data_IF_985799012422
#
_entry.id   IF_985799012422
#
_cell.length_a   1.000
_cell.length_b   1.000
_cell.length_c   1.000
_cell.angle_alpha   90.00
_cell.angle_beta   90.00
_cell.angle_gamma   90.00
#
_symmetry.space_group_name_H-M   'P 1'
#
loop_
_entity.id
_entity.type
_entity.pdbx_description
1 polymer ?
#
# COMPACT_ATOMS: atom_id res chain seq x y z
N UNK A 1 -7.83 -6.84 3.72
CA UNK A 1 -7.69 -5.30 3.62
C UNK A 1 -8.17 -4.16 4.38
N UNK A 2 -9.14 -4.14 3.63
CA UNK A 2 -9.90 -2.79 3.58
C UNK A 2 -10.45 -2.20 4.89
N UNK A 3 -11.26 -3.31 5.41
CA UNK A 3 -11.47 -3.42 7.20
C UNK A 3 -10.65 -2.86 7.86
N UNK A 4 -9.37 -3.71 7.77
CA UNK A 4 -7.94 -2.69 9.24
C UNK A 4 -7.21 -1.78 8.51
N UNK A 5 -7.56 -1.62 7.19
CA UNK A 5 -6.81 -0.14 6.87
C UNK A 5 -7.58 0.96 7.24
N UNK A 6 -9.38 1.29 7.40
CA UNK A 6 -9.75 1.98 7.71
C UNK A 6 -9.96 2.14 8.99
N UNK A 7 -9.48 1.00 10.21
CA UNK A 7 -9.87 0.88 11.57
C UNK A 7 -8.25 1.50 11.91
N UNK A 8 -7.38 0.85 10.95
CA UNK A 8 -5.97 1.66 11.42
C UNK A 8 -6.15 3.21 10.92
N UNK A 9 -6.53 3.52 10.31
CA UNK A 9 -6.57 5.00 9.58
C UNK A 9 -7.35 6.02 10.66
N UNK A 10 -8.14 5.02 11.52
CA UNK A 10 -8.77 6.13 12.25
C UNK A 10 -8.09 6.42 13.68
N UNK A 11 -6.35 5.89 13.90
CA UNK A 11 -5.89 6.28 14.65
C UNK A 11 -4.35 6.53 14.65
N UNK A 12 -3.85 6.33 13.44
CA UNK A 12 -2.29 6.19 12.42
C UNK A 12 -2.28 7.59 11.98
N UNK A 13 -1.23 8.13 12.69
CA UNK A 13 -0.77 9.35 11.87
C UNK A 13 -0.79 9.27 10.32
N UNK A 14 -0.79 10.31 8.89
CA UNK A 14 -0.85 9.97 8.10
C UNK A 14 0.41 9.70 7.62
N UNK A 15 1.48 10.43 7.81
CA UNK A 15 3.06 9.76 7.79
C UNK A 15 3.56 9.08 7.65
N UNK A 16 3.10 8.04 9.01
CA UNK A 16 3.51 6.95 9.45
C UNK A 16 2.45 5.95 8.64
N UNK A 17 1.16 6.17 9.00
CA UNK A 17 0.46 5.05 8.29
C UNK A 17 0.94 5.04 6.31
N UNK A 18 1.58 5.74 5.95
CA UNK A 18 2.11 5.79 4.16
C UNK A 18 3.58 4.85 4.74
N UNK A 19 4.24 4.89 5.36
CA UNK A 19 5.46 3.90 5.38
C UNK A 19 5.22 2.77 6.21
N UNK A 20 3.80 2.56 6.81
CA UNK A 20 3.36 1.37 6.95
C UNK A 20 3.45 0.34 5.46
N UNK A 21 2.51 1.03 4.84
CA UNK A 21 2.22 0.64 3.50
C UNK A 21 3.41 0.61 2.17
N UNK A 22 4.51 1.70 2.57
CA UNK A 22 5.88 0.65 2.08
C UNK A 22 6.64 0.08 2.58
N UNK A 23 6.37 -1.05 3.63
CA UNK A 23 6.71 -2.36 3.79
C UNK A 23 6.19 -2.94 2.78
N UNK A 24 5.06 -3.10 2.18
CA UNK A 24 4.28 -4.09 1.26
C UNK A 24 4.98 -5.00 0.07
N UNK A 25 5.64 -3.86 -0.64
CA UNK A 25 7.31 -4.40 -1.79
C UNK A 25 7.90 -5.48 -0.76
N UNK A 26 8.67 -5.30 -0.01
CA UNK A 26 9.40 -6.61 1.09
C UNK A 26 8.19 -8.01 1.35
N UNK A 27 7.15 -7.68 1.49
CA UNK A 27 5.90 -8.68 2.11
C UNK A 27 5.87 -9.46 0.63
N UNK A 28 5.52 -8.34 -0.11
CA UNK A 28 5.28 -8.79 -1.78
C UNK A 28 6.24 -9.71 -2.15
N UNK A 29 7.64 -9.92 -2.02
CA UNK A 29 8.46 -10.02 -2.63
C UNK A 29 8.80 -11.93 -1.81
N UNK A 30 8.97 -11.14 -0.48
CA UNK A 30 8.51 -12.68 0.14
C UNK A 30 7.14 -13.52 -0.18
N UNK A 31 6.12 -13.36 -0.12
CA UNK A 31 4.63 -14.24 -0.61
C UNK A 31 4.96 -14.89 -2.29
N UNK A 32 5.85 -14.12 -2.68
CA UNK A 32 5.74 -14.27 -4.60
C UNK A 32 7.03 -15.19 -4.64
N UNK A 33 7.80 -15.24 -3.74
CA UNK A 33 9.09 -16.27 -3.76
C UNK A 33 8.21 -17.83 -3.15
N UNK A 34 7.40 -17.54 -2.34
CA UNK A 34 6.89 -18.54 -1.58
C UNK A 34 5.48 -19.05 -2.51
N UNK A 35 5.06 -18.32 -3.13
CA UNK A 35 3.52 -18.76 -3.80
C UNK A 35 4.16 -18.93 -5.27
N UNK A 36 5.23 -18.65 -6.26
CA UNK A 36 5.46 -18.29 -7.78
C UNK A 36 7.00 -18.91 -7.59
N UNK A 37 7.87 -18.79 -6.46
CA UNK A 37 8.83 -19.32 -6.82
C UNK A 37 9.76 -18.20 -7.28
N UNK A 38 9.43 -16.90 -7.53
CA UNK A 38 9.81 -15.94 -8.10
C UNK A 38 11.18 -15.45 -7.09
N UNK A 39 12.34 -15.83 -7.70
CA UNK A 39 13.56 -15.40 -7.28
C UNK A 39 14.02 -13.84 -7.09
N UNK A 40 14.35 -13.47 -6.32
CA UNK A 40 14.95 -12.08 -6.18
C UNK A 40 16.47 -11.70 -6.52
N UNK A 41 16.50 -11.19 -7.35
CA UNK A 41 18.31 -10.94 -7.76
C UNK A 41 18.21 -10.03 -6.34
N UNK A 42 20.22 -9.96 -6.47
CA UNK A 42 20.76 -9.72 -5.14
C UNK A 42 20.28 -8.08 -5.14
N UNK A 43 20.46 -7.11 -6.25
CA UNK A 43 19.99 -5.50 -6.47
C UNK A 43 18.81 -5.43 -6.06
N UNK A 44 17.37 -6.64 -6.21
CA UNK A 44 16.33 -6.19 -5.71
C UNK A 44 16.10 -6.75 -4.18
N UNK A 45 16.56 -7.50 -4.03
CA UNK A 45 17.11 -7.87 -2.32
C UNK A 45 17.59 -6.49 -1.20
N UNK A 46 18.71 -5.90 -1.85
CA UNK A 46 19.60 -4.71 -1.81
C UNK A 46 18.12 -4.13 -1.53
N UNK A 47 17.82 -3.37 -2.39
CA UNK A 47 16.34 -2.64 -2.85
C UNK A 47 15.50 -2.23 -1.61
N UNK A 48 15.34 -3.98 -1.69
CA UNK A 48 13.92 -3.86 -0.72
C UNK A 48 14.45 -3.93 0.85
N UNK A 49 15.37 -4.15 1.06
CA UNK A 49 15.96 -3.83 2.33
C UNK A 49 16.13 -2.59 2.65
N UNK A 50 16.84 -1.49 1.87
CA UNK A 50 17.14 0.07 1.75
C UNK A 50 15.64 0.58 2.45
N UNK A 51 14.60 0.25 1.27
CA UNK A 51 13.25 1.06 1.09
C UNK A 51 12.49 0.32 2.48
N UNK A 52 12.84 -0.92 3.00
CA UNK A 52 12.23 -1.21 4.76
C UNK A 52 12.54 -0.59 5.49
N UNK A 53 14.23 -0.54 5.47
CA UNK A 53 15.01 0.54 6.83
C UNK A 53 14.46 1.49 6.82
N UNK A 54 13.98 2.30 5.45
CA UNK A 54 13.66 3.67 5.20
C UNK A 54 12.24 3.95 5.81
N UNK A 55 11.07 2.98 5.40
CA UNK A 55 10.06 2.68 5.84
C UNK A 55 9.98 2.86 7.68
N UNK A 56 10.72 2.09 8.22
CA UNK A 56 10.72 1.63 9.48
C UNK A 56 11.07 2.82 10.31
N UNK A 57 12.88 3.38 9.95
CA UNK A 57 13.29 5.17 9.89
C UNK A 57 11.62 5.95 10.26
N UNK A 58 10.90 6.02 9.26
CA UNK A 58 9.28 7.03 9.14
C UNK A 58 8.16 6.47 9.85
N UNK A 59 8.33 5.13 10.10
CA UNK A 59 6.87 4.49 11.22
C UNK A 59 7.72 5.20 12.68
N UNK A 60 8.97 5.03 12.53
CA UNK A 60 9.39 5.37 14.07
C UNK A 60 9.24 7.02 14.38
N UNK A 61 9.52 7.32 13.58
CA UNK A 61 9.55 9.35 13.33
C UNK A 61 11.10 9.63 13.75
N UNK A 62 11.77 9.02 13.31
CA UNK A 62 13.22 9.11 13.31
C UNK A 62 13.90 9.09 14.88
N UNK A 63 13.25 8.00 15.98
CA UNK A 63 13.31 8.27 16.93
C UNK A 63 13.67 6.96 17.59
N UNK A 64 14.99 6.80 17.53
CA UNK A 64 16.17 5.81 18.37
C UNK A 64 15.08 4.98 19.35
N UNK A 65 14.74 6.00 20.40
CA UNK A 65 14.41 5.05 21.70
C UNK A 65 12.89 4.98 21.07
N UNK A 66 12.31 5.22 20.59
CA UNK A 66 10.74 5.07 20.07
C UNK A 66 11.11 3.43 19.67
N UNK A 67 11.80 3.33 18.53
CA UNK A 67 12.43 2.16 17.73
C UNK A 67 12.67 0.72 19.13
N UNK A 68 13.60 1.26 19.91
CA UNK A 68 13.94 0.23 20.73
C UNK A 68 12.75 -0.18 21.74
N UNK A 69 12.03 0.39 22.02
CA UNK A 69 10.95 0.48 22.89
C UNK A 69 9.83 -0.12 22.01
N UNK A 70 10.15 -0.63 20.71
CA UNK A 70 8.71 -0.86 19.92
C UNK A 70 7.79 -0.18 20.11
N UNK A 71 7.24 1.27 20.38
CA UNK A 71 6.54 2.32 20.28
C UNK A 71 5.77 2.11 19.27
N UNK A 72 4.96 1.30 18.40
CA UNK A 72 4.42 1.70 17.56
C UNK A 72 2.80 1.62 18.24
N UNK A 73 2.32 2.66 17.55
CA UNK A 73 0.73 2.94 17.46
C UNK A 73 0.16 1.92 17.19
N UNK A 74 -1.03 2.03 17.79
CA UNK A 74 -2.38 0.61 17.35
C UNK A 74 -3.16 0.67 16.60
N UNK A 75 -3.17 2.18 15.47
CA UNK A 75 -3.71 1.98 14.37
C UNK A 75 -2.41 1.40 12.89
N UNK A 76 -1.01 1.81 13.57
CA UNK A 76 -0.26 1.38 12.72
C UNK A 76 0.35 -0.04 12.48
N UNK A 77 -0.16 -0.87 14.02
CA UNK A 77 -0.36 -2.13 13.81
C UNK A 77 -1.53 -2.84 13.69
N UNK A 78 -2.78 -2.63 13.43
CA UNK A 78 -3.58 -2.84 12.68
C UNK A 78 -3.45 -2.76 11.22
N UNK A 79 -3.25 -1.47 11.01
CA UNK A 79 -3.12 -1.26 9.15
C UNK A 79 -1.59 -2.29 8.61
N UNK A 80 -0.58 -2.43 9.81
CA UNK A 80 0.23 -3.63 9.09
C UNK A 80 -0.45 -4.81 8.60
N UNK A 81 -1.32 -5.00 9.83
CA UNK A 81 -1.94 -6.56 9.31
C UNK A 81 -2.59 -6.37 8.33
N UNK A 82 -2.84 -5.36 7.74
CA UNK A 82 -4.09 -5.09 6.70
C UNK A 82 -2.91 -5.52 5.27
N UNK A 83 -1.85 -4.48 5.50
CA UNK A 83 -0.51 -4.68 4.15
C UNK A 83 0.06 -6.05 4.71
N UNK A 84 0.07 -7.01 4.84
CA UNK A 84 0.00 -8.05 5.32
C UNK A 84 -0.65 -8.90 4.58
N UNK A 85 -1.94 -8.57 4.54
CA UNK A 85 -3.27 -9.56 3.52
C UNK A 85 -3.15 -8.79 2.13
N UNK A 86 -3.01 -7.19 2.02
CA UNK A 86 -2.32 -6.69 0.79
C UNK A 86 -1.03 -7.62 -0.15
N UNK A 87 -0.17 -7.48 0.67
CA UNK A 87 1.13 -8.02 0.24
C UNK A 87 0.70 -9.28 -0.80
N UNK A 88 0.00 -10.49 0.19
CA UNK A 88 -0.05 -11.72 -0.29
C UNK A 88 -1.65 -11.90 -1.81
N UNK A 89 -2.33 -10.14 -2.22
CA UNK A 89 -3.05 -10.26 -3.11
C UNK A 89 -2.46 -10.27 -4.30
N UNK A 90 -0.91 -9.48 -4.56
CA UNK A 90 -0.70 -9.51 -5.91
C UNK A 90 -0.55 -10.68 -6.49
N UNK A 91 0.65 -11.39 -5.63
CA UNK A 91 1.32 -12.95 -6.13
C UNK A 91 -0.11 -13.54 -6.84
N UNK A 92 -1.29 -13.63 -5.33
CA UNK A 92 -2.14 -14.22 -5.53
C UNK A 92 -2.88 -14.25 -7.19
N UNK A 93 -2.95 -12.88 -7.82
CA UNK A 93 -3.78 -12.67 -8.77
C UNK A 93 -2.91 -13.72 -9.81
N UNK A 94 -1.40 -13.02 -10.13
CA UNK A 94 -0.68 -13.99 -10.55
C UNK A 94 -1.25 -15.81 -10.57
N UNK A 95 -1.26 -16.40 -9.58
CA UNK A 95 -1.66 -17.38 -9.30
C UNK A 95 -2.87 -17.94 -9.90
N UNK A 96 -3.82 -17.36 -9.67
CA UNK A 96 -5.16 -17.46 -9.79
C UNK A 96 -5.50 -17.10 -11.27
N UNK A 97 -4.87 -16.68 -12.05
CA UNK A 97 -5.05 -15.83 -13.54
C UNK A 97 -5.24 -17.00 -14.21
N UNK A 98 -6.16 -17.25 -15.07
CA UNK A 98 -6.30 -18.61 -16.16
C UNK A 98 -6.66 -18.32 -17.40
N UNK A 99 -5.85 -16.58 -17.61
CA UNK A 99 -6.08 -16.58 -18.92
C UNK A 99 -7.50 -15.40 -18.88
N UNK A 100 -8.26 -15.26 -17.97
CA UNK A 100 -9.31 -14.00 -17.66
C UNK A 100 -8.80 -12.95 -18.31
N UNK A 101 -9.94 -11.70 -18.75
CA UNK A 101 -9.05 -10.61 -19.02
C UNK A 101 -9.22 -9.61 -17.72
N UNK A 102 -7.95 -9.10 -17.49
CA UNK A 102 -8.17 -8.12 -15.96
C UNK A 102 -9.35 -7.62 -15.98
N UNK A 103 -10.12 -7.10 -16.41
CA UNK A 103 -11.11 -6.50 -16.29
C UNK A 103 -12.24 -7.58 -15.40
N UNK A 104 -12.50 -8.28 -15.81
CA UNK A 104 -13.47 -9.76 -15.10
C UNK A 104 -12.99 -10.04 -13.89
N UNK A 105 -11.49 -10.14 -14.05
CA UNK A 105 -10.92 -10.66 -12.58
C UNK A 105 -11.27 -9.64 -11.31
N UNK A 106 -11.10 -8.35 -12.10
CA UNK A 106 -11.10 -6.85 -11.29
C UNK A 106 -12.41 -6.92 -10.75
N UNK A 107 -13.93 -7.41 -11.70
CA UNK A 107 -14.90 -7.15 -11.22
C UNK A 107 -15.30 -8.26 -10.13
N UNK A 108 -15.17 -8.94 -10.70
CA UNK A 108 -15.22 -10.52 -9.67
C UNK A 108 -14.45 -9.71 -8.04
N UNK A 109 -13.09 -9.29 -8.14
CA UNK A 109 -12.64 -9.08 -6.85
C UNK A 109 -13.26 -8.00 -5.77
N UNK A 110 -13.59 -7.16 -6.79
CA UNK A 110 -14.82 -5.61 -6.43
C UNK A 110 -15.71 -6.33 -6.20
N UNK A 111 -16.27 -6.88 -6.86
CA UNK A 111 -17.86 -7.60 -5.92
C UNK A 111 -17.91 -8.74 -4.68
N UNK A 112 -17.03 -9.04 -4.66
CA UNK A 112 -16.93 -9.92 -3.83
C UNK A 112 -16.41 -9.45 -1.97
N UNK A 113 -15.42 -8.66 -2.51
CA UNK A 113 -15.28 -6.87 -1.35
C UNK A 113 -16.14 -6.48 -1.30
N UNK A 114 -16.83 -6.11 -2.50
CA UNK A 114 -18.04 -5.06 -1.80
C UNK A 114 -18.96 -5.91 -1.34
N UNK A 115 -19.89 -7.07 -1.44
CA UNK A 115 -20.62 -8.45 -0.98
C UNK A 115 -19.91 -8.15 0.57
N UNK A 116 -18.75 -8.63 0.70
CA UNK A 116 -18.44 -9.01 2.10
C UNK A 116 -18.40 -7.81 3.16
N UNK A 117 -17.72 -6.37 2.29
CA UNK A 117 -18.02 -5.15 3.33
C UNK A 117 -19.23 -5.23 3.50
N UNK A 118 -20.04 -4.95 2.95
CA UNK A 118 -21.48 -4.37 3.29
C UNK A 118 -22.28 -5.75 4.13
N UNK A 119 -21.60 -6.48 4.28
CA UNK A 119 -22.21 -7.94 5.32
C UNK A 119 -21.60 -7.54 6.83
N UNK A 120 -20.03 -6.87 6.62
CA UNK A 120 -19.51 -6.86 8.13
C UNK A 120 -20.01 -5.47 8.54
N UNK A 121 -20.13 -4.24 7.66
CA UNK A 121 -20.93 -3.04 7.96
C UNK A 121 -22.37 -2.85 8.12
N UNK A 122 -22.80 -3.93 7.54
CA UNK A 122 -24.81 -3.72 7.56
C UNK A 122 -25.17 -3.03 8.57
N UNK A 123 -25.05 -3.13 9.68
CA UNK A 123 -25.69 -2.46 10.81
C UNK A 123 -25.14 -0.51 10.60
N UNK A 124 -24.27 -0.46 10.50
CA UNK A 124 -23.39 0.86 10.35
C UNK A 124 -24.23 1.90 9.03
N UNK A 125 -24.19 0.90 7.98
CA UNK A 125 -24.87 1.12 6.55
C UNK A 125 -26.10 1.29 6.84
N UNK A 126 -26.55 0.36 7.42
CA UNK A 126 -28.68 0.55 7.65
C UNK A 126 -28.73 1.83 8.78
N UNK A 127 -28.03 2.03 9.24
CA UNK A 127 -27.74 3.18 10.47
C UNK A 127 -27.58 4.53 10.35
N UNK A 128 -26.82 4.95 9.33
CA UNK A 128 -26.17 5.96 8.34
C UNK A 128 -27.48 6.61 7.76
N UNK A 129 -27.77 7.95 8.03
CA UNK A 129 -28.77 8.66 7.26
C UNK A 129 -28.23 9.14 6.30
N UNK A 130 -28.16 8.54 5.03
CA UNK A 130 -27.91 8.80 3.74
C UNK A 130 -28.46 10.52 3.18
N UNK A 131 -29.62 10.72 3.29
CA UNK A 131 -30.62 11.75 3.07
C UNK A 131 -29.87 13.26 3.53
N UNK A 132 -29.66 13.01 4.99
CA UNK A 132 -28.58 14.20 5.74
C UNK A 132 -27.16 14.19 5.41
N UNK A 133 -26.84 13.41 4.41
CA UNK A 133 -25.20 13.51 4.16
C UNK A 133 -25.03 14.92 3.23
N UNK A 134 -24.45 15.66 3.25
CA UNK A 134 -23.58 16.91 2.83
C UNK A 134 -23.39 16.50 1.41
N UNK A 135 -23.47 16.81 0.38
CA UNK A 135 -23.04 17.05 -0.80
C UNK A 135 -21.51 16.46 -0.88
N UNK A 136 -20.49 16.71 -0.82
CA UNK A 136 -19.63 16.70 -1.08
C UNK A 136 -19.10 14.93 -0.33
N UNK A 137 -19.76 14.82 0.29
CA UNK A 137 -19.64 13.39 0.96
C UNK A 137 -19.34 12.22 -0.35
N UNK A 138 -20.99 12.75 -1.35
CA UNK A 138 -21.22 12.41 -2.34
C UNK A 138 -19.97 12.18 -3.10
N UNK A 139 -19.90 12.91 -3.87
CA UNK A 139 -18.37 13.37 -4.42
C UNK A 139 -17.23 12.63 -4.12
N UNK A 140 -17.07 12.63 -2.89
CA UNK A 140 -16.10 11.61 -1.93
C UNK A 140 -16.12 10.24 -2.72
N UNK A 141 -17.56 9.69 -2.14
CA UNK A 141 -17.78 8.38 -2.58
C UNK A 141 -17.51 8.23 -3.86
N UNK A 142 -18.13 9.07 -4.95
CA UNK A 142 -17.84 8.97 -6.29
C UNK A 142 -16.08 9.03 -7.02
N UNK A 143 -15.56 9.88 -6.41
CA UNK A 143 -14.29 9.86 -6.47
C UNK A 143 -13.90 8.31 -6.06
N UNK A 144 -14.07 8.24 -4.69
CA UNK A 144 -12.84 6.81 -4.27
C UNK A 144 -13.56 5.47 -5.09
N UNK A 145 -14.48 5.65 -5.25
CA UNK A 145 -15.33 4.37 -5.91
C UNK A 145 -14.57 4.12 -7.39
N UNK A 146 -14.65 5.34 -8.13
CA UNK A 146 -13.80 5.16 -9.51
C UNK A 146 -12.62 5.19 -9.53
N UNK A 147 -12.06 6.27 -9.14
CA UNK A 147 -10.77 6.17 -9.19
C UNK A 147 -9.62 5.80 -7.98
N UNK A 148 -9.91 6.27 -6.89
CA UNK A 148 -9.27 5.51 -5.48
C UNK A 148 -9.34 4.03 -5.67
N UNK A 149 -10.68 3.21 -6.36
CA UNK A 149 -10.77 1.76 -6.59
C UNK A 149 -10.54 1.15 -7.27
N UNK A 150 -12.04 1.58 -8.50
CA UNK A 150 -11.55 0.40 -9.52
C UNK A 150 -10.70 0.57 -11.20
N UNK A 151 -10.37 1.97 -10.95
CA UNK A 151 -9.10 2.38 -11.92
C UNK A 151 -8.14 1.64 -11.23
N UNK A 152 -7.80 1.98 -10.14
CA UNK A 152 -6.67 1.45 -9.43
C UNK A 152 -6.29 0.22 -8.90
N UNK A 153 -7.03 -0.57 -8.71
CA UNK A 153 -7.57 -2.01 -8.68
C UNK A 153 -6.84 -2.66 -10.09
N UNK A 154 -7.83 -2.26 -11.48
CA UNK A 154 -7.67 -2.47 -12.58
C UNK A 154 -5.85 -2.15 -13.20
N UNK A 155 -5.54 -1.04 -12.76
CA UNK A 155 -4.17 -0.74 -12.89
C UNK A 155 -3.25 -1.61 -12.40
N UNK A 156 -3.52 -2.76 -11.29
CA UNK A 156 -2.69 -2.81 -10.64
C UNK A 156 -2.71 -4.43 -10.65
N UNK A 157 -4.30 -5.06 -11.47
CA UNK A 157 -3.68 -6.42 -12.04
C UNK A 157 -3.39 -6.29 -13.16
N UNK A 158 -3.94 -4.89 -14.10
CA UNK A 158 -3.23 -5.10 -15.42
C UNK A 158 -2.01 -5.06 -15.55
N UNK A 159 -0.59 -4.41 -14.05
CA UNK A 159 0.83 -4.59 -14.43
C UNK A 159 0.86 -5.56 -13.80
N UNK A 160 0.30 -6.37 -12.48
CA UNK A 160 0.78 -7.71 -11.59
C UNK A 160 0.98 -9.01 -13.12
N UNK A 161 0.09 -8.63 -14.28
CA UNK A 161 0.07 -10.26 -14.87
C UNK A 161 1.08 -9.80 -16.01
N UNK A 162 1.90 -8.53 -16.14
CA UNK A 162 2.65 -8.22 -17.11
C UNK A 162 4.24 -8.05 -16.75
N UNK A 163 4.29 -7.21 -15.06
CA UNK A 163 5.28 -7.58 -14.35
C UNK A 163 5.76 -8.35 -13.41
N UNK A 164 6.88 -8.15 -13.06
CA UNK A 164 6.99 -9.40 -11.48
C UNK A 164 6.25 -8.52 -10.29
N UNK A 165 5.40 -8.62 -9.03
CA UNK A 165 4.82 -8.69 -8.27
C UNK A 165 5.30 -7.39 -7.31
N UNK A 166 6.52 -7.79 -6.94
CA UNK A 166 7.56 -6.96 -5.89
C UNK A 166 7.68 -5.73 -7.47
N UNK A 167 8.40 -5.74 -8.10
CA UNK A 167 8.04 -4.03 -9.05
C UNK A 167 6.78 -3.47 -9.16
N UNK A 168 5.43 -3.99 -9.41
CA UNK A 168 4.32 -3.37 -9.16
C UNK A 168 4.28 -2.98 -7.44
N UNK A 169 4.74 -3.62 -6.92
CA UNK A 169 4.32 -2.93 -5.58
C UNK A 169 5.40 -1.97 -5.19
N UNK A 170 6.57 -1.94 -5.87
CA UNK A 170 7.97 -0.96 -5.92
C UNK A 170 7.86 0.46 -5.71
N UNK A 171 6.54 0.46 -6.71
CA UNK A 171 6.11 2.07 -6.53
C UNK A 171 5.22 2.71 -5.46
N UNK A 172 4.72 2.10 -4.48
CA UNK A 172 4.23 2.20 -3.41
C UNK A 172 5.22 3.11 -2.06
N UNK A 173 6.71 2.83 -2.74
CA UNK A 173 7.78 3.66 -2.49
C UNK A 173 7.56 5.11 -2.48
N UNK A 174 6.80 5.57 -3.05
CA UNK A 174 6.56 7.07 -3.25
C UNK A 174 5.48 7.33 -2.33
N UNK A 175 4.26 6.70 -2.03
CA UNK A 175 3.51 7.12 -0.90
C UNK A 175 3.98 7.79 -0.34
N UNK A 176 4.36 7.80 0.68
CA UNK A 176 4.82 8.66 1.68
C UNK A 176 5.06 10.15 0.82
N UNK A 177 5.87 9.88 0.16
CA UNK A 177 6.21 11.12 -0.61
C UNK A 177 5.19 11.75 -1.06
N UNK A 178 4.02 11.40 -1.62
CA UNK A 178 2.61 12.15 -1.91
C UNK A 178 1.62 12.46 -0.75
N UNK A 179 1.88 11.92 0.32
CA UNK A 179 1.68 11.84 1.78
C UNK A 179 2.11 13.18 2.21
N UNK A 180 3.35 13.54 1.95
CA UNK A 180 4.20 14.48 2.90
C UNK A 180 3.43 16.01 2.16
N UNK A 181 3.79 16.17 0.67
CA UNK A 181 3.14 16.83 -0.24
C UNK A 181 1.39 17.17 0.45
N UNK A 182 1.07 16.36 0.19
CA UNK A 182 -0.70 16.72 0.80
C UNK A 182 -0.58 17.47 2.19
N UNK A 183 0.24 17.11 3.18
CA UNK A 183 0.32 17.71 4.57
C UNK A 183 0.36 18.81 4.42
N UNK A 184 1.59 19.11 3.68
CA UNK A 184 2.02 20.76 3.75
C UNK A 184 1.42 21.65 2.69
N UNK A 185 0.64 21.26 1.97
CA UNK A 185 -0.57 21.43 1.21
C UNK A 185 -1.73 21.93 2.27
N UNK A 186 -2.29 20.87 2.86
CA UNK A 186 -2.86 21.11 3.74
C UNK A 186 -3.11 22.50 5.00
N UNK A 187 -1.44 22.83 5.35
CA UNK A 187 -1.08 23.57 6.03
C UNK A 187 -0.78 22.74 7.07
N UNK A 188 -0.40 21.69 7.64
CA UNK A 188 -0.54 20.90 8.75
C UNK A 188 1.15 20.65 8.75
N UNK A 189 2.30 21.19 8.32
CA UNK A 189 3.53 21.34 8.48
C UNK A 189 4.52 20.07 7.88
N UNK A 190 5.80 20.78 7.53
CA UNK A 190 7.02 20.09 7.18
C UNK A 190 7.32 19.06 7.82
N UNK A 191 7.50 17.48 7.66
CA UNK A 191 7.83 15.97 9.00
C UNK A 191 9.28 16.99 9.16
N UNK A 192 9.38 16.03 10.22
CA UNK A 192 11.23 16.54 10.60
C UNK A 192 12.07 16.14 9.83
N UNK A 193 13.32 16.92 9.49
CA UNK A 193 14.01 16.75 8.60
C UNK A 193 14.91 15.30 8.83
N UNK A 194 14.77 14.64 9.56
CA UNK A 194 15.29 13.19 9.95
C UNK A 194 14.27 12.61 9.38
N UNK A 195 12.78 12.28 9.26
CA UNK A 195 12.00 11.59 9.05
C UNK A 195 11.90 11.99 7.45
N UNK A 196 12.70 12.89 6.54
CA UNK A 196 12.58 13.14 5.34
C UNK A 196 13.87 12.06 4.62
N UNK A 197 14.52 11.98 5.83
CA UNK A 197 15.88 10.93 5.36
C UNK A 197 15.19 9.64 4.99
N UNK A 198 14.34 9.08 5.93
CA UNK A 198 13.74 8.07 5.83
C UNK A 198 13.07 7.67 4.22
N UNK A 199 12.14 8.89 3.84
CA UNK A 199 11.79 8.98 2.59
C UNK A 199 12.83 9.12 1.37
N UNK A 200 13.36 9.78 1.74
CA UNK A 200 14.64 9.98 0.61
C UNK A 200 15.14 8.54 0.32
N UNK A 201 15.60 7.66 1.50
CA UNK A 201 15.99 5.92 1.54
C UNK A 201 14.92 5.52 0.80
N UNK A 202 13.70 5.60 0.72
CA UNK A 202 12.48 4.91 0.14
C UNK A 202 12.40 5.54 -1.23
N UNK A 203 12.86 6.82 -2.04
CA UNK A 203 13.17 7.18 -3.14
C UNK A 203 14.24 6.62 -3.69
N UNK A 204 15.16 6.46 -2.75
CA UNK A 204 16.14 5.71 -3.40
C UNK A 204 16.53 4.44 -3.58
N UNK A 205 15.79 3.42 -2.76
CA UNK A 205 15.06 2.01 -2.75
C UNK A 205 14.30 1.83 -4.72
N UNK A 206 13.32 3.20 -4.73
CA UNK A 206 12.25 2.81 -5.75
C UNK A 206 13.54 3.21 -6.73
N UNK A 207 13.95 3.85 -6.88
CA UNK A 207 15.29 4.16 -8.22
C UNK A 207 15.94 2.96 -8.51
N UNK A 208 16.75 2.36 -7.55
CA UNK A 208 17.73 1.37 -6.99
C UNK A 208 16.87 -0.17 -7.96
N UNK A 209 15.25 0.01 -7.81
CA UNK A 209 14.70 -0.99 -7.93
C UNK A 209 14.32 -0.77 -9.64
N UNK A 210 13.90 0.17 -9.97
CA UNK A 210 13.52 0.58 -11.55
C UNK A 210 14.49 0.53 -12.74
N UNK A 211 15.55 0.83 -12.12
CA UNK A 211 17.08 0.98 -13.61
C UNK A 211 16.93 -0.65 -13.26
N UNK A 212 17.39 -0.80 -15.43
CA UNK A 212 16.94 -2.00 -15.96
C UNK A 212 17.92 -3.12 -15.22
N UNK A 213 17.93 -4.07 -15.37
CA UNK A 213 18.44 -5.57 -15.37
C UNK A 213 18.96 -5.95 -16.29
N UNK A 214 18.08 -5.54 -17.69
CA UNK A 214 18.76 -6.01 -19.06
C UNK A 214 19.49 -5.63 -20.04
N UNK A 215 21.12 -4.94 -18.84
CA UNK A 215 22.33 -4.81 -19.03
C UNK A 215 22.71 -6.17 -18.81
N UNK A 216 22.49 -7.79 -18.19
CA UNK A 216 23.08 -8.53 -18.02
C UNK A 216 23.17 -9.95 -18.43
N UNK A 217 21.45 -9.94 -20.35
CA UNK A 217 21.69 -10.38 -20.84
C UNK A 217 22.24 -10.49 -22.52
N UNK A 218 23.09 -9.65 -22.57
CA UNK A 218 23.82 -9.78 -23.88
C UNK A 218 25.01 -10.37 -24.42
#
# INVERSE_FOLDING_TARGET
YFVLMFEGLKTARPVQAAAVFTLTPVMTAGFAYVLLAQILTRRMAVALAIGAAGATWVIFRADLRAILAFEIGRGEVTYFAGCVAHAVYTPMIRRLNRGEAPVVFTFGTLAAGAGLLCLYDWREIAATDWRGLPGIVWLTIGYLTVFATAASFWLVQYATLRLPSAKVMAYTYLVPSWVILWEIALGHGVPGALVLLGVAATFGALWLLLKDEDGARA
#
